data_IF_423709461185
#
_entry.id   IF_423709461185
#
_cell.length_a   1.000
_cell.length_b   1.000
_cell.length_c   1.000
_cell.angle_alpha   90.00
_cell.angle_beta   90.00
_cell.angle_gamma   90.00
#
_symmetry.space_group_name_H-M   'P 1'
#
loop_
_entity.id
_entity.type
_entity.pdbx_description
1 polymer ?
#
# COMPACT_ATOMS: atom_id res chain seq x y z
N UNK A 1 -26.57 -33.73 22.92
CA UNK A 1 -26.91 -32.57 22.81
C UNK A 1 -25.85 -31.78 21.90
N UNK A 2 -26.06 -31.15 21.07
CA UNK A 2 -25.23 -30.59 20.13
C UNK A 2 -24.62 -29.22 20.75
N UNK A 3 -23.38 -29.12 21.26
CA UNK A 3 -23.14 -27.92 22.30
C UNK A 3 -23.31 -26.61 21.10
N UNK A 4 -23.92 -25.66 21.30
CA UNK A 4 -24.16 -24.45 20.53
C UNK A 4 -23.06 -23.75 21.19
N UNK A 5 -21.91 -23.46 19.93
CA UNK A 5 -20.65 -22.03 19.92
C UNK A 5 -21.18 -21.16 20.64
N UNK A 6 -20.98 -20.90 21.83
CA UNK A 6 -21.27 -19.80 22.96
C UNK A 6 -19.78 -18.46 22.22
N UNK A 7 -20.21 -17.43 22.47
CA UNK A 7 -19.12 -16.68 22.02
C UNK A 7 -19.02 -16.10 23.43
N UNK A 8 -19.56 -16.00 24.99
CA UNK A 8 -18.87 -16.22 26.08
C UNK A 8 -20.28 -16.71 27.36
N UNK A 9 -19.28 -17.74 28.05
CA UNK A 9 -19.69 -18.18 29.53
C UNK A 9 -20.45 -16.91 29.84
N UNK A 10 -21.36 -17.69 31.09
CA UNK A 10 -22.06 -17.26 32.32
C UNK A 10 -20.96 -16.63 33.32
N UNK A 11 -21.06 -15.52 34.30
CA UNK A 11 -20.36 -15.26 35.14
C UNK A 11 -19.69 -16.72 35.62
N UNK A 12 -20.99 -17.24 36.31
CA UNK A 12 -20.27 -18.33 37.12
C UNK A 12 -20.40 -19.15 36.11
N UNK A 13 -20.16 -19.73 35.34
CA UNK A 13 -19.38 -20.69 34.40
C UNK A 13 -17.92 -19.97 34.15
N UNK A 14 -17.76 -19.24 34.08
CA UNK A 14 -16.20 -18.47 34.08
C UNK A 14 -15.92 -18.33 35.34
N UNK A 15 -16.23 -17.96 36.01
CA UNK A 15 -15.60 -17.82 37.74
C UNK A 15 -15.35 -19.56 38.22
N UNK A 16 -15.89 -20.58 37.84
CA UNK A 16 -15.79 -21.81 38.50
C UNK A 16 -14.77 -22.67 37.12
N UNK A 17 -14.46 -21.94 35.81
CA UNK A 17 -13.74 -22.55 34.88
C UNK A 17 -14.32 -23.41 34.11
N UNK A 18 -15.92 -23.89 34.27
CA UNK A 18 -16.50 -24.99 33.78
C UNK A 18 -17.09 -24.60 32.41
N UNK A 19 -17.14 -25.69 31.59
CA UNK A 19 -17.81 -25.29 30.33
C UNK A 19 -19.24 -24.88 30.31
N UNK A 20 -19.80 -23.84 29.74
CA UNK A 20 -21.22 -23.26 29.64
C UNK A 20 -21.86 -22.96 28.61
N UNK A 21 -22.66 -24.00 28.28
CA UNK A 21 -23.85 -24.39 27.29
C UNK A 21 -24.35 -23.14 26.82
N UNK A 22 -24.49 -21.99 27.31
CA UNK A 22 -25.45 -21.29 26.64
C UNK A 22 -26.86 -21.51 27.47
N UNK A 23 -27.58 -20.35 27.21
CA UNK A 23 -28.76 -20.40 27.28
C UNK A 23 -29.32 -19.48 28.55
N UNK A 24 -30.51 -19.53 29.43
CA UNK A 24 -30.97 -18.21 30.85
C UNK A 24 -32.06 -19.19 31.37
N UNK A 25 -31.61 -20.81 32.46
CA UNK A 25 -30.54 -20.18 32.65
C UNK A 25 -29.55 -21.57 31.73
N UNK A 26 -28.35 -21.56 32.34
CA UNK A 26 -27.64 -22.36 31.12
C UNK A 26 -27.57 -24.00 32.39
N UNK A 27 -27.46 -24.71 31.78
CA UNK A 27 -27.43 -26.58 31.82
C UNK A 27 -26.63 -26.36 33.56
N UNK A 28 -25.39 -25.98 33.27
CA UNK A 28 -24.24 -25.67 34.70
C UNK A 28 -25.00 -25.26 35.84
N UNK A 29 -25.50 -24.24 35.65
CA UNK A 29 -26.24 -23.45 36.10
C UNK A 29 -27.57 -23.57 36.52
N UNK A 30 -28.59 -24.20 35.48
CA UNK A 30 -29.59 -24.71 36.11
C UNK A 30 -29.73 -26.05 37.18
N UNK A 31 -28.14 -27.13 36.96
CA UNK A 31 -28.39 -28.29 37.84
C UNK A 31 -27.93 -27.83 39.09
N UNK A 32 -27.06 -26.94 38.91
CA UNK A 32 -26.38 -26.30 40.51
C UNK A 32 -27.43 -25.15 41.65
N UNK A 33 -28.93 -24.90 40.75
CA UNK A 33 -29.61 -23.94 41.13
C UNK A 33 -29.03 -22.34 41.77
N UNK A 34 -27.93 -22.22 41.09
CA UNK A 34 -26.91 -21.03 41.13
C UNK A 34 -27.32 -19.73 39.97
N UNK A 35 -27.57 -18.59 40.11
CA UNK A 35 -27.26 -17.15 39.59
C UNK A 35 -26.87 -17.53 38.24
N UNK A 36 -27.33 -17.54 37.02
CA UNK A 36 -26.90 -16.92 35.50
C UNK A 36 -27.06 -15.91 34.98
N UNK A 37 -25.74 -15.56 35.39
CA UNK A 37 -25.77 -13.70 34.35
C UNK A 37 -24.73 -13.80 33.61
N UNK A 38 -25.18 -13.48 32.45
CA UNK A 38 -23.98 -12.90 31.56
C UNK A 38 -24.20 -11.59 31.65
N UNK A 39 -22.85 -10.93 31.66
CA UNK A 39 -22.21 -9.42 31.92
C UNK A 39 -22.45 -9.25 30.32
N UNK A 40 -23.34 -8.40 29.58
CA UNK A 40 -23.58 -7.37 28.66
C UNK A 40 -22.01 -6.36 27.96
N UNK A 41 -21.94 -6.56 29.40
CA UNK A 41 -20.65 -5.09 29.68
C UNK A 41 -19.59 -5.62 29.10
N UNK A 42 -19.03 -6.51 29.37
CA UNK A 42 -18.08 -7.81 29.04
C UNK A 42 -17.97 -7.59 27.58
N UNK A 43 -18.94 -7.80 27.18
CA UNK A 43 -18.92 -8.35 25.61
C UNK A 43 -19.07 -6.75 25.08
N UNK A 44 -19.59 -5.88 25.45
CA UNK A 44 -19.85 -4.27 24.76
C UNK A 44 -17.91 -4.13 24.98
N UNK A 45 -17.04 -4.02 25.90
CA UNK A 45 -16.08 -3.74 26.05
C UNK A 45 -15.30 -4.47 24.91
N UNK A 46 -15.36 -5.71 24.53
CA UNK A 46 -14.90 -6.53 23.31
C UNK A 46 -15.02 -5.82 22.12
N UNK A 47 -16.00 -5.71 21.56
CA UNK A 47 -17.02 -4.94 20.55
C UNK A 47 -16.16 -4.09 20.44
N UNK A 48 -16.25 -2.61 21.73
CA UNK A 48 -15.29 -1.19 21.56
C UNK A 48 -14.28 -1.64 20.85
N UNK A 49 -13.50 -2.51 21.66
CA UNK A 49 -12.09 -3.00 21.47
C UNK A 49 -11.46 -3.35 19.74
N UNK A 50 -12.34 -4.26 19.75
CA UNK A 50 -12.51 -4.79 18.14
C UNK A 50 -12.45 -3.70 17.24
N UNK A 51 -13.33 -2.94 17.84
CA UNK A 51 -13.85 -1.48 16.88
C UNK A 51 -12.80 -0.40 16.84
N UNK A 52 -12.05 -0.61 17.71
CA UNK A 52 -10.43 0.49 17.86
C UNK A 52 -9.65 -0.04 16.67
N UNK A 53 -9.33 -1.10 17.36
CA UNK A 53 -8.41 -2.44 16.68
C UNK A 53 -9.02 -1.86 14.74
N UNK A 54 -10.02 -1.98 14.66
CA UNK A 54 -10.39 -2.17 13.26
C UNK A 54 -10.24 -0.66 12.67
N UNK A 55 -10.44 0.24 13.19
CA UNK A 55 -10.34 1.73 12.94
C UNK A 55 -9.07 2.09 12.80
N UNK A 56 -7.68 2.12 14.38
CA UNK A 56 -6.23 1.94 13.92
C UNK A 56 -6.13 1.17 12.85
N UNK A 57 -6.21 -0.19 12.28
CA UNK A 57 -5.52 -0.58 11.28
C UNK A 57 -5.97 -0.14 9.68
N UNK A 58 -7.16 0.30 9.91
CA UNK A 58 -7.78 1.64 9.15
C UNK A 58 -6.44 2.41 8.33
N UNK A 59 -6.59 3.16 9.73
CA UNK A 59 -5.75 4.41 9.28
C UNK A 59 -4.28 4.01 9.42
N UNK A 60 -3.93 3.26 9.46
CA UNK A 60 -2.18 2.50 9.22
C UNK A 60 -2.16 2.25 8.38
N UNK A 61 -3.31 1.36 7.65
CA UNK A 61 -3.27 1.80 6.13
C UNK A 61 -3.23 2.81 5.20
N UNK A 62 -4.02 3.42 5.54
CA UNK A 62 -4.20 4.78 4.59
C UNK A 62 -2.93 5.47 5.04
N UNK A 63 -2.19 5.78 5.97
CA UNK A 63 -0.69 5.98 6.12
C UNK A 63 0.52 5.35 5.08
N UNK A 64 0.16 3.95 5.31
CA UNK A 64 1.06 2.73 4.77
C UNK A 64 1.01 3.59 2.87
N UNK A 65 -0.33 3.96 2.76
CA UNK A 65 -0.48 4.34 1.14
C UNK A 65 -0.15 5.37 0.89
N UNK A 66 -0.26 6.73 1.93
CA UNK A 66 0.57 7.79 1.56
C UNK A 66 1.62 7.54 1.45
N UNK A 67 2.61 6.77 2.06
CA UNK A 67 3.99 6.12 2.26
C UNK A 67 4.81 5.69 0.94
N UNK A 68 4.08 4.81 0.38
CA UNK A 68 4.22 4.04 -0.79
C UNK A 68 3.98 4.93 -1.70
N UNK A 69 3.17 6.23 -1.97
CA UNK A 69 2.66 6.71 -3.10
C UNK A 69 3.80 7.67 -2.64
N UNK A 70 4.40 8.16 -1.98
CA UNK A 70 5.42 9.48 -1.87
C UNK A 70 6.64 8.67 -2.32
N UNK A 71 6.95 7.39 -1.45
CA UNK A 71 8.21 7.08 -2.14
C UNK A 71 8.76 6.41 -3.08
N UNK A 72 7.41 5.40 -3.81
CA UNK A 72 7.47 5.21 -5.21
C UNK A 72 7.43 6.66 -6.16
N UNK A 73 6.60 7.12 -5.96
CA UNK A 73 6.54 8.47 -6.93
C UNK A 73 8.09 8.90 -6.93
N UNK A 74 8.61 9.57 -5.74
CA UNK A 74 9.96 9.55 -5.76
C UNK A 74 10.80 9.27 -6.64
N UNK A 75 11.05 7.80 -6.65
CA UNK A 75 11.75 6.63 -7.54
C UNK A 75 11.07 6.44 -9.16
N UNK A 76 9.70 6.59 -8.88
CA UNK A 76 9.29 6.31 -10.53
C UNK A 76 10.08 7.91 -11.06
N UNK A 77 9.41 9.26 -10.68
CA UNK A 77 9.91 10.25 -11.36
C UNK A 77 11.41 10.24 -11.45
N UNK A 78 12.25 9.76 -10.76
CA UNK A 78 13.77 9.65 -10.99
C UNK A 78 14.23 8.55 -11.79
N UNK A 79 13.07 7.17 -12.31
CA UNK A 79 13.41 6.69 -13.07
C UNK A 79 12.68 6.51 -14.89
N UNK A 80 11.70 7.81 -14.80
CA UNK A 80 11.07 7.72 -16.13
C UNK A 80 10.82 9.39 -16.11
N UNK A 81 10.87 10.08 -15.54
CA UNK A 81 10.78 11.07 -15.94
C UNK A 81 11.67 11.98 -16.40
N UNK A 82 11.47 12.82 -17.11
CA UNK A 82 12.46 13.99 -17.70
C UNK A 82 13.63 14.48 -16.81
N UNK A 83 14.01 15.36 -17.96
CA UNK A 83 15.17 16.42 -16.89
C UNK A 83 14.49 16.95 -16.16
N UNK A 84 13.05 17.93 -16.40
CA UNK A 84 12.60 18.70 -16.03
C UNK A 84 11.81 18.93 -14.33
N UNK A 85 11.03 17.73 -14.63
CA UNK A 85 10.33 16.78 -13.58
C UNK A 85 11.40 16.57 -12.66
N UNK A 86 12.59 15.75 -12.97
CA UNK A 86 13.71 15.65 -11.83
C UNK A 86 14.60 16.26 -11.54
N UNK A 87 14.84 17.41 -12.08
CA UNK A 87 15.44 18.75 -11.54
C UNK A 87 14.09 19.35 -10.45
N UNK A 88 12.97 19.71 -11.11
CA UNK A 88 12.09 19.66 -10.24
C UNK A 88 12.03 19.48 -8.87
N UNK A 89 11.79 17.83 -8.98
CA UNK A 89 11.66 17.13 -7.76
C UNK A 89 12.99 17.64 -6.69
N UNK A 90 13.73 17.40 -7.32
CA UNK A 90 15.44 17.65 -6.77
C UNK A 90 15.25 19.14 -6.01
N UNK A 91 14.98 19.66 -7.03
CA UNK A 91 14.42 21.67 -6.25
C UNK A 91 13.44 21.55 -4.65
N UNK A 92 12.48 21.14 -5.11
CA UNK A 92 11.49 20.48 -4.32
C UNK A 92 12.10 20.04 -2.97
N UNK A 93 12.81 19.06 -2.74
CA UNK A 93 12.76 18.58 -1.93
C UNK A 93 14.04 19.23 -0.98
N UNK A 94 15.18 19.94 -1.85
CA UNK A 94 16.23 21.01 -1.41
C UNK A 94 15.49 22.18 -0.87
N UNK A 95 14.76 22.31 -1.06
CA UNK A 95 14.00 23.95 -0.85
C UNK A 95 13.67 23.58 0.77
N UNK A 96 13.86 22.83 1.27
CA UNK A 96 13.08 22.26 2.69
C UNK A 96 11.97 22.55 2.97
N UNK A 97 10.70 22.24 2.37
CA UNK A 97 9.35 22.29 2.51
C UNK A 97 8.72 21.36 3.00
N UNK A 98 7.47 21.20 3.77
CA UNK A 98 7.04 20.22 4.21
C UNK A 98 6.77 18.75 3.43
N UNK A 99 7.01 17.24 4.34
CA UNK A 99 6.85 16.10 3.60
C UNK A 99 5.29 16.39 2.90
N UNK A 100 4.39 17.22 3.35
CA UNK A 100 2.84 17.15 2.77
C UNK A 100 3.35 17.96 0.81
N UNK A 101 3.70 18.95 1.09
CA UNK A 101 4.00 19.62 -0.47
C UNK A 101 4.85 18.58 -1.25
N UNK A 102 6.08 18.51 -0.85
CA UNK A 102 6.31 17.53 -1.64
C UNK A 102 5.78 16.34 -2.05
N UNK A 103 4.91 15.62 -0.65
CA UNK A 103 3.89 14.22 -1.56
C UNK A 103 2.84 14.80 -2.53
N UNK A 104 2.52 16.30 -2.69
CA UNK A 104 1.95 16.62 -2.98
C UNK A 104 2.49 16.73 -4.70
N UNK A 105 3.49 17.30 -5.15
CA UNK A 105 4.44 17.54 -6.00
C UNK A 105 4.34 15.90 -6.50
N UNK A 106 5.14 15.11 -5.74
CA UNK A 106 5.05 13.74 -6.34
C UNK A 106 3.86 13.22 -6.88
N UNK A 107 2.61 13.71 -6.39
CA UNK A 107 1.51 12.70 -7.12
C UNK A 107 1.25 13.74 -8.03
N UNK A 108 1.38 14.45 -8.44
CA UNK A 108 1.15 15.79 -9.16
C UNK A 108 1.82 15.14 -10.62
N UNK A 109 3.04 14.82 -10.61
CA UNK A 109 4.33 14.29 -11.90
C UNK A 109 3.78 12.87 -11.87
N UNK A 110 2.86 11.83 -10.83
CA UNK A 110 2.86 10.42 -11.28
C UNK A 110 1.34 10.86 -11.84
N UNK A 111 0.61 11.81 -11.68
CA UNK A 111 -0.80 11.90 -11.91
C UNK A 111 -0.50 12.37 -13.78
N UNK A 112 0.03 12.93 -14.31
CA UNK A 112 0.96 14.37 -15.07
C UNK A 112 1.13 13.49 -16.20
N UNK A 113 2.11 12.21 -15.73
CA UNK A 113 3.23 11.53 -16.78
C UNK A 113 2.57 10.34 -16.69
N UNK A 114 2.48 9.68 -17.80
CA UNK A 114 1.96 8.56 -17.92
C UNK A 114 3.20 7.09 -17.50
N UNK A 115 4.25 7.62 -18.17
CA UNK A 115 5.47 6.75 -17.70
C UNK A 115 5.91 6.59 -16.36
N UNK A 116 5.64 7.76 -15.50
CA UNK A 116 5.66 7.83 -14.47
C UNK A 116 5.03 7.18 -13.65
N UNK A 117 3.87 6.90 -14.04
CA UNK A 117 2.66 6.25 -13.49
C UNK A 117 3.07 5.19 -13.59
N UNK A 118 3.51 4.41 -14.89
CA UNK A 118 3.80 3.05 -15.01
C UNK A 118 5.18 2.26 -14.15
N UNK A 119 6.31 3.65 -14.24
CA UNK A 119 7.05 3.33 -13.36
C UNK A 119 6.55 3.00 -11.76
N UNK A 120 5.65 3.70 -11.71
CA UNK A 120 5.49 3.67 -10.39
C UNK A 120 4.84 2.20 -9.90
N UNK A 121 3.74 1.96 -10.62
CA UNK A 121 2.44 0.80 -10.79
C UNK A 121 3.92 -0.71 -11.04
N UNK A 122 4.78 -0.34 -11.30
CA UNK A 122 6.23 -1.48 -11.30
C UNK A 122 6.81 -1.70 -9.99
N UNK A 123 6.95 -0.41 -9.42
CA UNK A 123 7.48 -0.97 -8.10
C UNK A 123 7.08 -2.18 -7.06
N UNK A 124 7.67 -2.99 -7.04
CA UNK A 124 7.34 -3.90 -5.32
C UNK A 124 7.76 -3.24 -4.35
N UNK A 125 6.62 -2.85 -3.51
CA UNK A 125 6.79 -2.35 -1.96
C UNK A 125 7.20 -3.12 -1.00
N UNK A 126 7.89 -4.59 -1.43
CA UNK A 126 7.61 -5.56 -0.49
C UNK A 126 9.54 -5.35 -0.11
N UNK A 127 10.21 -5.39 0.42
CA UNK A 127 11.55 -5.26 0.83
C UNK A 127 11.94 -6.42 2.11
N UNK A 128 12.02 -7.46 1.58
CA UNK A 128 12.19 -8.97 2.29
C UNK A 128 13.72 -9.37 1.62
N UNK A 129 14.99 -8.22 1.37
CA UNK A 129 15.64 -8.36 1.06
C UNK A 129 16.77 -9.82 2.49
N UNK A 130 18.26 -10.64 1.82
CA UNK A 130 18.68 -10.78 2.90
C UNK A 130 19.77 -9.86 3.48
N UNK A 131 19.51 -10.77 4.46
CA UNK A 131 20.37 -9.50 5.51
C UNK A 131 21.98 -8.90 5.18
N UNK A 132 22.46 -9.48 4.19
CA UNK A 132 23.76 -9.40 3.89
C UNK A 132 23.51 -8.45 2.50
N UNK A 133 23.34 -7.41 1.98
CA UNK A 133 23.33 -6.84 0.73
C UNK A 133 24.89 -6.46 0.23
N UNK A 134 25.12 -6.53 -1.15
CA UNK A 134 26.77 -5.70 -1.60
C UNK A 134 26.20 -4.54 -1.58
N UNK A 135 27.64 -4.27 -0.97
CA UNK A 135 27.49 -1.85 -0.80
C UNK A 135 27.38 -1.68 -2.58
N UNK A 136 26.77 -0.77 -2.16
CA UNK A 136 26.43 0.46 -3.09
C UNK A 136 27.67 0.49 -4.57
N UNK A 137 28.78 0.16 -3.84
CA UNK A 137 29.83 0.51 -4.92
C UNK A 137 29.78 -1.24 -6.05
N UNK A 138 29.95 -2.16 -5.04
CA UNK A 138 29.50 -3.25 -6.08
C UNK A 138 28.92 -3.42 -6.70
N UNK A 139 27.07 -2.96 -6.38
CA UNK A 139 26.00 -3.19 -7.38
C UNK A 139 26.05 -2.18 -8.27
N UNK A 140 27.23 -0.87 -8.25
CA UNK A 140 27.01 -0.39 -9.65
C UNK A 140 28.11 -0.42 -10.49
N UNK A 141 29.11 -1.55 -9.92
CA UNK A 141 29.88 -1.68 -10.78
C UNK A 141 29.95 -2.76 -11.76
N UNK A 142 28.56 -3.37 -11.01
CA UNK A 142 28.18 -4.88 -11.73
C UNK A 142 27.36 -4.74 -13.14
N UNK A 143 26.36 -3.49 -12.79
CA UNK A 143 25.46 -2.57 -13.44
C UNK A 143 26.51 -2.93 -15.16
N UNK A 144 25.86 -3.42 -16.39
CA UNK A 144 26.45 -3.35 -17.44
C UNK A 144 26.06 -1.92 -18.16
N UNK A 145 27.45 -0.69 -18.30
CA UNK A 145 27.67 0.08 -19.30
C UNK A 145 26.94 -0.47 -20.58
N UNK A 146 25.33 -0.56 -20.86
CA UNK A 146 25.07 -0.57 -22.12
C UNK A 146 24.81 0.57 -23.19
N UNK A 147 26.22 1.12 -23.49
CA UNK A 147 26.30 1.94 -24.61
C UNK A 147 25.60 0.98 -25.79
N UNK A 148 24.29 0.76 -25.91
CA UNK A 148 23.59 1.05 -26.93
C UNK A 148 22.22 1.62 -27.47
N UNK A 149 22.50 2.89 -27.47
CA UNK A 149 21.55 3.93 -28.08
C UNK A 149 21.39 3.66 -29.58
N UNK A 150 21.43 2.46 -30.27
CA UNK A 150 20.93 2.10 -31.70
C UNK A 150 20.01 3.15 -32.59
N UNK A 151 20.25 4.30 -32.49
CA UNK A 151 19.37 5.85 -33.42
C UNK A 151 19.25 4.85 -34.76
N UNK A 152 18.45 4.58 -35.49
CA UNK A 152 18.65 3.78 -36.85
C UNK A 152 18.43 5.64 -36.98
N UNK A 153 19.64 5.70 -37.87
CA UNK A 153 20.08 6.89 -38.96
C UNK A 153 19.08 6.36 -39.96
N UNK A 154 18.66 8.12 -40.12
CA UNK A 154 17.61 8.78 -41.60
C UNK A 154 18.40 8.64 -42.73
N UNK A 155 18.07 7.74 -43.70
CA UNK A 155 18.73 7.86 -45.15
C UNK A 155 17.29 8.62 -45.87
N UNK A 156 17.81 10.40 -46.07
CA UNK A 156 17.32 11.06 -46.99
C UNK A 156 17.22 10.65 -48.03
N UNK A 157 15.98 11.04 -48.49
CA UNK A 157 15.84 11.46 -50.16
C UNK A 157 16.21 10.82 -51.53
N UNK A 158 15.05 10.59 -51.97
CA UNK A 158 15.06 10.98 -53.71
C UNK A 158 13.50 11.10 -54.02
N UNK A 159 13.47 12.35 -54.77
CA UNK A 159 12.59 13.19 -55.25
C UNK A 159 12.54 12.79 -56.71
N UNK A 160 10.69 13.01 -57.06
CA UNK A 160 10.53 12.89 -58.71
C UNK A 160 9.51 13.69 -58.71
N UNK A 161 9.14 14.91 -59.52
CA UNK A 161 8.24 15.72 -59.54
C UNK A 161 7.71 14.99 -60.64
N UNK A 162 6.24 16.02 -61.35
CA UNK A 162 5.70 15.95 -62.70
C UNK A 162 4.52 15.06 -62.79
N UNK A 163 3.64 15.83 -62.90
CA UNK A 163 2.72 16.77 -63.68
C UNK A 163 1.28 17.27 -62.96
N UNK A 164 0.86 18.26 -63.54
CA UNK A 164 -0.30 18.94 -63.55
C UNK A 164 -1.12 18.10 -64.51
N UNK A 165 -2.57 18.32 -64.37
CA UNK A 165 -3.14 19.19 -65.49
C UNK A 165 -4.38 19.99 -64.57
N UNK A 166 -5.17 21.07 -65.46
CA UNK A 166 -6.41 21.63 -65.36
C UNK A 166 -7.68 21.30 -65.65
N UNK A 167 -8.81 21.64 -64.52
CA UNK A 167 -10.19 22.37 -65.26
C UNK A 167 -10.48 22.07 -66.30
N UNK A 168 -12.00 21.18 -66.30
CA UNK A 168 -13.04 21.81 -66.45
C UNK A 168 -14.20 21.73 -66.32
#
# INVERSE_FOLDING_TARGET
QRSQKISTACGACKQRKTRCTGGQPCDACGTRRTPCVYNASSDQRRKIANQRNVHDLAESQVNLKRHQQLLGGIIATLKAGDDESTRDLIRVIRSGVDLSQVAAHVRNECRANVEIQHAYDEIIFHIDGPLELPSPTQLLSEIPLNEDSHFPESIGSESSEKNASMAS
#
